data_IF_787410682282
#
_entry.id   IF_787410682282
#
_cell.length_a   1.000
_cell.length_b   1.000
_cell.length_c   1.000
_cell.angle_alpha   90.00
_cell.angle_beta   90.00
_cell.angle_gamma   90.00
#
_symmetry.space_group_name_H-M   'P 1'
#
loop_
_entity.id
_entity.type
_entity.pdbx_description
1 polymer ?
#
# COMPACT_ATOMS: atom_id res chain seq x y z
N UNK A 1 1.13 -22.54 -19.15
CA UNK A 1 1.93 -20.97 -18.34
C UNK A 1 1.27 -21.58 -17.09
N UNK A 2 2.83 -22.04 -16.27
CA UNK A 2 2.44 -22.05 -14.81
C UNK A 2 2.88 -21.08 -13.83
N UNK A 3 2.24 -20.07 -13.57
CA UNK A 3 2.16 -19.26 -12.29
C UNK A 3 2.58 -19.59 -11.17
N UNK A 4 3.76 -19.14 -10.81
CA UNK A 4 4.93 -19.52 -9.63
C UNK A 4 5.03 -18.34 -8.46
N UNK A 5 4.66 -17.47 -8.38
CA UNK A 5 4.49 -16.51 -8.09
C UNK A 5 2.89 -15.64 -8.06
N UNK A 6 1.83 -15.30 -6.90
CA UNK A 6 0.80 -14.68 -7.11
C UNK A 6 0.36 -14.00 -5.41
N UNK A 7 0.26 -12.30 -6.19
CA UNK A 7 0.54 -11.25 -5.25
C UNK A 7 -0.57 -11.04 -5.62
N UNK A 8 -1.61 -10.56 -3.77
CA UNK A 8 -2.58 -9.89 -3.56
C UNK A 8 -2.80 -8.78 -3.30
N UNK A 9 -3.53 -7.83 -3.77
CA UNK A 9 -3.62 -6.52 -2.91
C UNK A 9 -4.67 -6.68 -1.25
N UNK A 10 -5.10 -6.31 -0.45
CA UNK A 10 -5.75 -6.16 1.14
C UNK A 10 -6.97 -5.80 0.86
N UNK A 11 -6.88 -4.04 0.57
CA UNK A 11 -8.05 -3.51 0.74
C UNK A 11 -9.03 -3.68 -0.57
N UNK A 12 -10.29 -4.00 -0.52
CA UNK A 12 -11.12 -4.20 -1.61
C UNK A 12 -11.02 -5.10 -2.60
N UNK A 13 -9.84 -6.33 -2.21
CA UNK A 13 -9.71 -7.27 -2.87
C UNK A 13 -9.99 -8.72 -2.39
N UNK A 14 -8.88 -9.03 -0.87
CA UNK A 14 -8.57 -9.73 0.02
C UNK A 14 -9.44 -9.70 1.01
N UNK A 15 -9.92 -8.36 1.02
CA UNK A 15 -10.85 -8.16 2.32
C UNK A 15 -11.63 -7.41 2.01
N UNK A 16 -13.13 -7.92 1.84
CA UNK A 16 -13.86 -7.02 2.16
C UNK A 16 -14.12 -5.66 2.67
N UNK A 17 -14.82 -4.52 2.60
CA UNK A 17 -14.58 -3.02 3.45
C UNK A 17 -14.50 -3.48 4.82
N UNK A 18 -13.71 -3.06 5.55
CA UNK A 18 -13.74 -3.23 7.05
C UNK A 18 -13.69 -4.88 7.85
N UNK A 19 -13.83 -6.03 6.90
CA UNK A 19 -13.84 -6.97 7.38
C UNK A 19 -12.26 -7.63 7.28
N UNK A 20 -12.57 -9.08 7.94
CA UNK A 20 -11.54 -10.00 8.31
C UNK A 20 -11.62 -10.78 7.18
N UNK A 21 -10.44 -11.68 6.55
CA UNK A 21 -10.32 -12.18 5.76
C UNK A 21 -11.13 -13.63 5.36
N UNK A 22 -12.20 -13.42 4.47
CA UNK A 22 -13.23 -14.58 4.29
C UNK A 22 -12.45 -15.93 4.06
N UNK A 23 -13.35 -16.67 4.75
CA UNK A 23 -12.71 -17.83 5.11
C UNK A 23 -12.37 -18.98 3.60
N UNK A 24 -13.29 -18.18 2.90
CA UNK A 24 -13.18 -18.91 1.29
C UNK A 24 -11.61 -18.24 0.93
N UNK A 25 -11.34 -17.55 0.79
CA UNK A 25 -10.27 -17.02 0.91
C UNK A 25 -9.00 -17.23 0.90
N UNK A 26 -8.68 -17.71 2.41
CA UNK A 26 -8.12 -18.47 3.42
C UNK A 26 -7.40 -19.41 2.73
N UNK A 27 -8.86 -20.64 2.27
CA UNK A 27 -8.51 -21.58 1.53
C UNK A 27 -8.60 -21.77 0.54
N UNK A 28 -8.52 -20.95 -0.28
CA UNK A 28 -8.26 -20.41 -1.81
C UNK A 28 -6.63 -20.35 -1.79
N UNK A 29 -6.03 -19.28 -0.60
CA UNK A 29 -4.51 -19.08 -0.59
C UNK A 29 -3.67 -20.39 -0.55
N UNK A 30 -4.58 -20.87 0.47
CA UNK A 30 -4.04 -22.53 0.79
C UNK A 30 -3.80 -23.68 -0.11
N UNK A 31 -4.94 -23.50 -1.15
CA UNK A 31 -5.22 -24.47 -2.28
C UNK A 31 -3.64 -23.90 -3.08
N UNK A 32 -3.85 -22.59 -3.41
CA UNK A 32 -2.57 -22.24 -4.20
C UNK A 32 -1.01 -22.58 -4.06
N UNK A 33 -1.18 -22.67 -2.10
CA UNK A 33 0.22 -22.66 -1.89
C UNK A 33 1.16 -23.80 -1.93
N UNK A 34 -0.33 -25.22 -1.44
CA UNK A 34 -0.63 -26.59 -1.55
C UNK A 34 -0.29 -27.04 -3.01
N UNK A 35 -0.69 -26.09 -4.16
CA UNK A 35 -0.43 -26.18 -5.28
C UNK A 35 1.39 -25.97 -5.83
N UNK A 36 1.96 -25.66 -4.85
CA UNK A 36 2.62 -25.05 -5.05
C UNK A 36 3.55 -23.33 -6.00
N UNK A 37 2.30 -22.60 -5.69
CA UNK A 37 2.48 -20.86 -5.64
C UNK A 37 3.05 -20.76 -4.69
N UNK A 38 3.78 -19.57 -4.55
CA UNK A 38 4.47 -18.87 -3.47
C UNK A 38 3.43 -17.95 -3.96
N UNK A 39 2.69 -17.52 -2.58
CA UNK A 39 1.16 -16.49 -2.46
C UNK A 39 1.96 -14.97 -1.25
N UNK A 40 2.02 -14.29 -1.48
CA UNK A 40 2.34 -12.78 -0.88
C UNK A 40 1.12 -11.71 -1.15
N UNK A 41 1.18 -10.83 -0.32
CA UNK A 41 0.46 -9.35 -0.32
C UNK A 41 1.50 -8.13 -0.90
N UNK A 42 0.27 -7.65 -1.57
CA UNK A 42 1.34 -6.13 -1.82
C UNK A 42 0.33 -4.87 -1.29
N UNK A 43 0.05 -4.38 -0.47
CA UNK A 43 -0.84 -3.02 0.32
C UNK A 43 0.26 -1.97 0.16
N UNK A 44 -0.34 -0.53 0.59
CA UNK A 44 -0.52 0.39 0.92
C UNK A 44 -0.45 0.65 2.55
N UNK A 45 -1.19 -0.58 3.42
CA UNK A 45 -1.33 -0.32 4.97
C UNK A 45 0.44 -0.33 5.31
N UNK A 46 0.49 -0.23 6.30
CA UNK A 46 1.82 -0.27 7.48
C UNK A 46 1.98 -1.76 7.38
N UNK A 47 3.48 -2.25 8.17
CA UNK A 47 3.84 -3.43 7.84
C UNK A 47 3.26 -4.09 9.13
N UNK A 48 2.85 -3.47 10.20
CA UNK A 48 1.81 -3.89 11.59
C UNK A 48 0.01 -3.94 11.31
N UNK A 49 -0.03 -3.48 10.46
CA UNK A 49 -1.58 -3.62 10.09
C UNK A 49 -1.55 -4.85 9.08
N UNK A 50 -0.84 -4.93 8.23
CA UNK A 50 -0.88 -5.96 7.34
C UNK A 50 -0.45 -7.51 7.89
N UNK A 51 0.62 -7.16 8.90
CA UNK A 51 1.31 -8.40 9.47
C UNK A 51 -0.44 -9.40 10.08
N UNK A 52 -1.19 -9.42 10.79
CA UNK A 52 -1.86 -10.25 11.30
C UNK A 52 -2.74 -10.80 10.15
N UNK A 53 -2.90 -10.11 8.95
CA UNK A 53 -3.52 -11.13 7.75
C UNK A 53 -2.52 -12.18 6.72
N UNK A 54 -1.01 -11.32 7.31
CA UNK A 54 -0.56 -12.41 6.39
C UNK A 54 -0.57 -13.67 7.41
N UNK A 55 -0.54 -13.69 8.32
CA UNK A 55 -0.19 -14.85 9.36
C UNK A 55 -1.67 -15.39 8.95
N UNK A 56 -3.01 -14.86 9.59
CA UNK A 56 -3.91 -15.40 8.88
C UNK A 56 -4.01 -16.40 7.58
N UNK A 57 -3.40 -15.88 6.72
CA UNK A 57 -3.54 -16.61 5.28
C UNK A 57 -2.47 -17.86 5.24
N UNK A 58 -1.91 -17.36 6.29
CA UNK A 58 -0.10 -18.51 6.20
C UNK A 58 0.65 -18.37 5.39
N UNK A 59 1.02 -16.76 4.94
CA UNK A 59 2.23 -16.58 4.57
C UNK A 59 3.31 -16.95 5.14
N UNK A 60 4.30 -17.39 4.54
CA UNK A 60 5.69 -17.49 4.40
C UNK A 60 6.92 -17.01 4.11
N UNK A 61 6.64 -16.07 3.04
CA UNK A 61 7.37 -15.05 2.14
C UNK A 61 7.15 -13.80 2.54
N UNK A 62 8.34 -12.79 2.14
CA UNK A 62 8.47 -11.61 2.86
C UNK A 62 6.77 -10.69 1.86
N UNK A 63 6.22 -9.95 2.38
CA UNK A 63 4.97 -8.79 2.33
C UNK A 63 5.24 -7.57 1.95
N UNK A 64 5.06 -6.87 0.80
CA UNK A 64 5.08 -5.68 0.31
C UNK A 64 4.30 -5.02 1.04
N UNK A 65 4.93 -4.10 1.50
CA UNK A 65 4.04 -2.78 2.21
C UNK A 65 3.96 -1.46 2.08
N UNK A 66 3.23 -0.73 2.16
CA UNK A 66 3.37 0.83 1.83
C UNK A 66 3.71 0.79 0.47
N UNK A 67 2.86 0.03 -0.20
CA UNK A 67 3.02 0.21 -1.63
C UNK A 67 4.24 -0.35 -2.05
N UNK A 68 5.77 -0.86 -1.26
CA UNK A 68 6.27 -1.18 -1.99
C UNK A 68 7.73 -0.40 -1.64
N UNK A 69 7.22 0.38 -0.82
CA UNK A 69 8.49 1.12 0.38
C UNK A 69 9.43 0.41 1.61
N UNK A 70 8.29 -0.83 1.68
CA UNK A 70 9.22 -1.78 2.49
C UNK A 70 8.43 -3.42 2.57
N UNK A 71 9.27 -4.17 1.89
CA UNK A 71 9.78 -5.55 1.74
C UNK A 71 10.13 -6.58 3.22
N UNK A 72 9.19 -6.81 3.86
CA UNK A 72 9.78 -7.69 4.91
C UNK A 72 9.26 -8.74 5.52
N UNK A 73 9.70 -10.02 6.15
CA UNK A 73 9.18 -10.99 6.22
C UNK A 73 8.07 -11.18 7.24
N UNK A 74 7.49 -12.11 7.71
CA UNK A 74 6.51 -12.20 8.54
C UNK A 74 7.32 -12.51 9.90
N UNK A 75 8.54 -12.93 10.11
CA UNK A 75 9.66 -13.06 10.99
C UNK A 75 10.62 -12.11 11.37
N UNK A 76 10.06 -10.99 10.65
CA UNK A 76 10.70 -9.42 10.90
C UNK A 76 11.93 -9.55 10.38
N UNK A 77 12.26 -10.11 9.19
CA UNK A 77 13.32 -9.71 8.43
C UNK A 77 13.42 -8.78 7.14
N UNK A 78 13.99 -7.64 7.30
CA UNK A 78 13.69 -6.93 6.31
C UNK A 78 14.65 -7.08 4.70
N UNK A 79 13.99 -6.77 4.03
CA UNK A 79 14.94 -7.24 2.46
C UNK A 79 14.92 -5.98 1.80
N UNK A 80 13.67 -5.06 1.98
CA UNK A 80 13.83 -3.67 0.71
C UNK A 80 12.97 -2.87 2.00
N UNK A 81 13.82 -1.46 1.58
CA UNK A 81 13.24 -0.09 2.30
C UNK A 81 13.31 1.12 1.32
N UNK A 82 12.61 1.91 1.24
CA UNK A 82 12.41 2.97 0.30
C UNK A 82 11.82 4.01 1.10
N UNK A 83 12.59 4.88 2.32
CA UNK A 83 12.15 6.23 2.77
C UNK A 83 12.56 6.89 2.02
N UNK A 84 11.78 7.75 2.58
CA UNK A 84 11.36 9.81 2.27
C UNK A 84 12.25 10.07 2.64
N UNK A 85 13.44 11.33 2.19
CA UNK A 85 14.68 12.37 2.66
C UNK A 85 13.64 13.04 3.29
N UNK A 86 14.65 13.39 4.69
CA UNK A 86 13.80 14.25 5.76
C UNK A 86 13.47 15.77 5.56
N UNK A 87 14.18 16.31 4.53
CA UNK A 87 13.94 17.54 4.23
C UNK A 87 13.09 17.45 3.35
N UNK A 88 12.52 16.38 2.51
CA UNK A 88 11.38 16.49 1.88
C UNK A 88 9.79 16.45 2.34
N UNK A 89 9.86 15.44 3.57
CA UNK A 89 9.29 15.04 4.73
C UNK A 89 8.52 16.75 5.32
N UNK A 90 10.15 17.17 5.65
CA UNK A 90 9.73 18.87 6.31
C UNK A 90 8.50 19.62 5.46
N UNK A 91 9.15 19.36 3.99
CA UNK A 91 8.65 20.59 2.88
C UNK A 91 7.53 20.18 2.59
N UNK A 92 6.91 18.73 2.72
CA UNK A 92 5.78 18.56 2.32
C UNK A 92 4.96 18.36 3.96
N UNK A 93 4.96 18.20 5.36
CA UNK A 93 4.42 19.08 6.05
C UNK A 93 4.06 20.38 6.37
N UNK A 94 5.09 21.26 5.97
CA UNK A 94 5.00 22.57 5.61
C UNK A 94 3.95 22.61 4.81
N UNK A 95 3.77 22.31 3.52
CA UNK A 95 3.02 22.55 2.78
C UNK A 95 1.33 22.40 3.33
N UNK A 96 1.46 21.07 3.44
CA UNK A 96 -0.12 20.19 3.71
C UNK A 96 -0.16 21.22 4.60
N UNK A 97 0.44 22.03 5.68
CA UNK A 97 0.06 22.70 6.95
C UNK A 97 -0.81 24.02 6.74
N UNK A 98 0.67 24.26 6.00
CA UNK A 98 0.11 25.66 5.25
C UNK A 98 -1.73 25.74 3.96
N UNK A 99 -1.52 24.79 3.73
CA UNK A 99 -3.25 24.09 2.64
C UNK A 99 -4.07 24.11 3.97
N UNK A 100 -4.12 23.85 5.17
CA UNK A 100 -5.28 23.16 6.02
C UNK A 100 -5.26 21.97 5.46
N UNK A 101 -4.55 21.12 5.33
CA UNK A 101 -4.87 19.42 4.69
C UNK A 101 -4.50 18.81 5.90
N UNK A 102 -5.13 17.93 6.45
CA UNK A 102 -4.58 16.95 7.46
C UNK A 102 -3.48 15.88 6.53
N UNK A 103 -2.94 15.89 7.19
CA UNK A 103 -1.39 14.42 7.32
C UNK A 103 -1.01 13.56 8.43
N UNK A 104 -0.55 12.70 8.27
CA UNK A 104 0.15 11.84 9.02
C UNK A 104 1.00 11.15 8.51
N UNK A 105 2.26 10.74 9.13
CA UNK A 105 3.19 10.22 9.09
C UNK A 105 3.40 8.76 9.63
N UNK A 106 4.61 7.77 9.02
CA UNK A 106 4.66 6.78 9.46
C UNK A 106 6.34 6.39 9.11
N UNK A 107 6.96 6.59 10.53
CA UNK A 107 8.01 6.51 10.70
C UNK A 107 8.04 5.36 11.72
N UNK A 108 9.25 4.49 11.16
CA UNK A 108 9.99 3.25 12.40
C UNK A 108 8.43 2.15 12.42
N UNK A 109 7.67 2.04 11.59
CA UNK A 109 6.05 1.36 11.86
C UNK A 109 5.43 1.87 12.73
N UNK A 110 5.15 3.06 13.13
CA UNK A 110 4.59 3.63 13.85
C UNK A 110 3.86 5.08 13.23
N UNK A 111 2.21 4.93 13.37
CA UNK A 111 1.73 6.04 13.22
C UNK A 111 1.92 7.28 13.99
N UNK A 112 1.96 8.51 13.23
CA UNK A 112 2.48 9.89 13.91
C UNK A 112 1.45 10.80 13.10
N UNK A 113 0.68 11.47 14.34
CA UNK A 113 -0.91 12.14 13.86
C UNK A 113 -0.56 13.90 14.20
N UNK A 114 -0.88 14.77 13.89
CA UNK A 114 -0.61 15.99 14.46
C UNK A 114 -1.69 16.59 15.17
N UNK A 115 -2.95 16.07 14.90
CA UNK A 115 -4.16 16.17 16.00
C UNK A 115 -5.24 14.94 16.03
N UNK A 116 -5.65 14.82 16.89
CA UNK A 116 -6.44 13.08 16.65
C UNK A 116 -8.08 13.90 17.10
N UNK A 117 -8.06 14.03 15.35
CA UNK A 117 -9.87 14.87 14.65
C UNK A 117 -10.33 13.58 14.43
N UNK A 118 -11.14 13.27 13.62
CA UNK A 118 -11.94 12.80 12.73
C UNK A 118 -11.35 11.81 11.81
N UNK A 119 -10.60 12.43 10.87
CA UNK A 119 -9.48 12.01 10.35
C UNK A 119 -8.73 10.63 10.75
N UNK A 120 -7.85 11.08 11.99
CA UNK A 120 -7.10 9.99 12.78
C UNK A 120 -8.04 9.23 13.33
N UNK A 121 -8.94 9.29 13.85
CA UNK A 121 -9.74 7.85 14.71
C UNK A 121 -10.21 7.33 13.83
N UNK A 122 -11.09 7.94 12.65
CA UNK A 122 -11.78 6.76 11.67
C UNK A 122 -10.48 6.19 10.88
N UNK A 123 -9.00 6.58 10.85
CA UNK A 123 -8.42 5.82 10.03
C UNK A 123 -7.31 4.57 11.37
N UNK A 124 -7.58 5.02 12.54
CA UNK A 124 -7.40 3.76 13.22
C UNK A 124 -8.61 3.06 13.71
N UNK A 125 -9.52 3.17 13.36
CA UNK A 125 -10.07 2.08 13.46
C UNK A 125 -10.17 0.99 12.39
N UNK A 126 -10.58 1.54 10.95
CA UNK A 126 -9.89 0.87 9.91
C UNK A 126 -9.04 0.39 9.90
N UNK A 127 -7.81 1.04 10.26
CA UNK A 127 -6.60 -0.07 10.23
C UNK A 127 -6.35 -0.74 11.17
N UNK A 128 -6.94 -0.68 12.24
CA UNK A 128 -6.76 -1.39 13.76
C UNK A 128 -5.48 -0.76 14.58
N UNK A 129 -4.74 0.35 14.08
CA UNK A 129 -3.70 0.51 15.15
C UNK A 129 -3.88 1.86 15.67
N UNK A 130 -3.23 2.28 16.72
CA UNK A 130 -2.93 3.92 17.33
C UNK A 130 -1.34 4.58 16.88
N UNK A 131 -2.62 6.21 16.51
CA UNK A 131 -1.72 6.73 16.46
C UNK A 131 -1.02 7.42 17.52
N UNK A 132 0.25 8.02 17.31
CA UNK A 132 1.08 9.09 18.72
C UNK A 132 0.40 10.49 18.11
N UNK A 133 0.17 11.13 19.24
CA UNK A 133 -0.05 12.50 18.82
C UNK A 133 0.62 13.09 19.28
N UNK A 134 1.36 13.95 18.15
CA UNK A 134 2.65 14.73 18.14
C UNK A 134 2.83 16.23 17.47
N UNK A 135 2.11 16.71 16.90
CA UNK A 135 1.53 18.10 16.61
C UNK A 135 1.87 18.08 15.30
N UNK A 136 2.09 19.43 15.15
CA UNK A 136 2.72 19.68 12.93
C UNK A 136 4.30 19.23 13.38
N UNK A 137 4.73 20.46 14.58
CA UNK A 137 6.07 20.06 15.02
C UNK A 137 6.99 18.50 15.48
N UNK A 138 6.09 17.65 15.60
CA UNK A 138 6.78 16.32 15.90
C UNK A 138 6.52 15.87 14.51
N UNK A 139 5.61 16.37 13.51
CA UNK A 139 5.83 15.31 11.60
C UNK A 139 7.09 15.83 11.66
N UNK A 140 7.69 16.66 11.70
CA UNK A 140 8.87 17.38 11.26
C UNK A 140 10.23 16.88 12.36
N UNK A 141 9.86 16.72 13.01
CA UNK A 141 10.79 15.92 14.10
C UNK A 141 10.70 14.42 13.68
N UNK A 142 9.99 13.70 13.57
CA UNK A 142 10.00 12.46 13.07
C UNK A 142 10.17 12.15 11.73
N UNK A 143 11.12 12.12 11.46
CA UNK A 143 11.58 12.18 9.89
C UNK A 143 12.43 10.96 9.74
N UNK A 144 12.79 10.40 10.66
CA UNK A 144 13.83 9.28 10.59
C UNK A 144 12.99 7.61 9.99
N UNK A 145 13.11 6.87 9.16
CA UNK A 145 11.81 5.23 8.54
C UNK A 145 11.61 5.51 8.14
N UNK A 146 10.87 7.00 7.47
CA UNK A 146 9.21 7.22 7.02
C UNK A 146 8.82 6.79 5.91
N UNK A 147 8.58 5.48 5.47
CA UNK A 147 8.11 4.92 4.65
C UNK A 147 7.09 5.52 4.15
N UNK A 148 6.35 6.21 4.40
CA UNK A 148 4.78 6.56 4.07
C UNK A 148 4.23 8.09 4.69
N UNK A 149 3.85 9.21 3.99
CA UNK A 149 2.91 10.10 4.31
C UNK A 149 1.54 10.50 3.53
N UNK A 150 0.43 10.52 4.45
CA UNK A 150 -0.89 9.83 4.18
C UNK A 150 -1.89 11.85 4.32
N UNK A 151 -2.47 12.34 3.28
CA UNK A 151 -3.24 12.82 3.32
C UNK A 151 -4.21 12.51 3.21
N UNK A 152 -5.67 12.49 4.39
CA UNK A 152 -7.32 12.21 4.31
C UNK A 152 -7.91 13.58 3.68
N UNK A 153 -8.63 13.42 2.47
CA UNK A 153 -10.00 14.45 1.87
C UNK A 153 -10.82 13.92 2.36
N UNK A 154 -12.03 14.98 2.27
CA UNK A 154 -13.12 14.43 2.19
C UNK A 154 -13.94 13.44 1.36
N UNK A 155 -13.35 13.97 0.09
CA UNK A 155 -14.50 12.93 -0.99
C UNK A 155 -12.69 12.62 -2.15
N UNK A 156 -13.15 12.30 -3.09
CA UNK A 156 -11.78 11.71 -4.59
C UNK A 156 -11.60 12.73 -5.05
N UNK A 157 -12.26 13.88 -5.47
CA UNK A 157 -12.26 14.91 -6.40
C UNK A 157 -10.91 15.37 -5.77
N UNK A 158 -11.25 15.86 -3.85
CA UNK A 158 -10.61 16.32 -3.73
C UNK A 158 -9.27 16.22 -3.09
N UNK A 159 -8.87 14.28 -3.32
CA UNK A 159 -7.94 13.61 -3.14
C UNK A 159 -7.09 14.27 -4.25
N UNK A 160 -7.91 13.84 -5.82
CA UNK A 160 -7.17 13.99 -7.13
C UNK A 160 -6.44 15.28 -6.79
N UNK A 161 -6.92 16.38 -7.07
CA UNK A 161 -6.43 17.51 -6.97
C UNK A 161 -5.36 17.80 -6.11
N UNK A 162 -5.43 17.35 -4.61
CA UNK A 162 -4.12 17.40 -3.72
C UNK A 162 -3.34 16.51 -4.43
N UNK A 163 -3.43 15.27 -4.87
CA UNK A 163 -2.54 14.68 -5.79
C UNK A 163 -1.93 15.28 -6.75
N UNK A 164 -2.72 15.83 -7.37
CA UNK A 164 -2.48 16.76 -8.66
C UNK A 164 -0.81 17.85 -8.33
N UNK A 165 -1.10 18.26 -7.29
CA UNK A 165 -0.49 19.51 -6.88
C UNK A 165 0.92 18.86 -5.72
N UNK A 166 0.29 17.78 -5.43
CA UNK A 166 1.89 17.47 -4.32
C UNK A 166 2.32 16.61 -5.78
N UNK A 167 2.24 16.42 -6.64
CA UNK A 167 3.37 15.83 -7.90
C UNK A 167 3.63 16.62 -8.67
N UNK A 168 2.97 17.99 -8.94
CA UNK A 168 3.95 18.85 -9.56
C UNK A 168 4.77 19.48 -8.64
N UNK A 169 4.49 19.53 -7.42
CA UNK A 169 5.52 20.22 -6.53
C UNK A 169 6.41 19.44 -6.30
N UNK A 170 6.32 18.33 -5.87
CA UNK A 170 7.54 17.31 -5.41
C UNK A 170 8.02 16.26 -6.08
N UNK A 171 7.08 16.29 -7.11
CA UNK A 171 7.43 14.91 -7.87
C UNK A 171 8.52 14.46 -8.77
N UNK A 172 9.64 15.02 -8.14
CA UNK A 172 11.12 14.67 -8.53
C UNK A 172 11.56 13.83 -7.17
N UNK A 173 10.62 13.78 -6.14
CA UNK A 173 11.68 13.25 -5.04
C UNK A 173 10.44 11.87 -4.67
N UNK A 174 8.61 12.28 -4.70
CA UNK A 174 7.51 11.74 -4.50
C UNK A 174 6.95 10.88 -5.85
N UNK A 175 6.35 10.07 -5.48
CA UNK A 175 4.97 9.37 -5.66
C UNK A 175 4.06 9.89 -4.96
N UNK A 176 2.62 10.77 -5.46
CA UNK A 176 1.65 10.98 -4.14
C UNK A 176 0.42 10.34 -5.32
N UNK A 177 0.12 8.97 -4.84
CA UNK A 177 -1.16 8.37 -5.69
C UNK A 177 -2.38 8.20 -4.16
N UNK A 178 -3.39 7.46 -5.25
CA UNK A 178 -4.55 7.32 -4.82
C UNK A 178 -4.94 5.89 -4.01
N UNK A 179 -5.19 5.35 -3.18
CA UNK A 179 -5.79 3.90 -2.74
C UNK A 179 -7.12 3.76 -2.46
N UNK A 180 -7.51 4.89 -2.10
CA UNK A 180 -9.21 4.84 -2.21
C UNK A 180 -9.37 6.14 -2.41
N UNK A 181 -11.41 6.51 -2.14
CA UNK A 181 -12.05 7.57 -2.45
C UNK A 181 -10.87 8.91 -1.69
N UNK A 182 -10.39 8.49 -0.67
CA UNK A 182 -10.39 9.52 0.33
C UNK A 182 -8.84 9.50 1.35
N UNK A 183 -7.94 8.71 0.71
CA UNK A 183 -6.59 8.30 1.07
C UNK A 183 -5.69 8.87 -0.54
N UNK A 184 -5.10 9.92 -0.03
CA UNK A 184 -4.13 10.64 -0.78
C UNK A 184 -2.17 9.87 -0.57
N UNK A 185 -1.70 8.97 -0.52
CA UNK A 185 -0.33 8.16 -0.17
C UNK A 185 0.45 8.81 -0.80
N UNK A 186 2.03 9.12 -0.21
CA UNK A 186 2.91 10.13 -0.72
C UNK A 186 3.94 9.34 -0.16
N UNK A 187 4.51 8.35 -1.13
CA UNK A 187 6.28 7.65 -1.11
C UNK A 187 7.26 8.46 -1.51
N UNK A 188 8.58 7.34 -1.37
CA UNK A 188 9.47 8.40 -2.34
C UNK A 188 9.62 7.73 -3.81
N UNK A 189 10.37 8.73 -4.69
CA UNK A 189 10.29 8.41 -5.67
C UNK A 189 10.80 7.28 -6.42
N UNK A 190 9.98 6.64 -7.38
CA UNK A 190 9.98 5.17 -8.03
C UNK A 190 9.70 3.78 -7.01
N UNK A 191 8.75 4.18 -5.85
CA UNK A 191 7.92 3.52 -4.74
C UNK A 191 6.59 2.95 -6.10
N UNK A 192 6.28 2.34 -5.67
CA UNK A 192 5.51 1.38 -5.93
C UNK A 192 4.87 -0.15 -6.13
N UNK A 193 4.13 -1.09 -6.29
CA UNK A 193 3.49 -2.04 -5.91
C UNK A 193 3.94 -3.30 -7.11
N UNK A 194 4.24 -2.45 -8.16
CA UNK A 194 5.08 -3.21 -8.99
C UNK A 194 6.38 -3.27 -8.57
N UNK A 195 6.95 -2.17 -8.38
CA UNK A 195 8.59 -2.16 -8.15
C UNK A 195 8.76 -3.23 -6.85
N UNK A 196 7.99 -2.96 -5.78
CA UNK A 196 7.87 -4.13 -4.86
C UNK A 196 7.97 -5.22 -5.11
N UNK A 197 6.97 -5.71 -6.15
CA UNK A 197 6.58 -6.99 -6.46
C UNK A 197 8.18 -7.47 -7.75
N UNK A 198 8.32 -6.85 -8.44
CA UNK A 198 9.81 -6.93 -8.94
C UNK A 198 10.81 -7.52 -8.65
N UNK A 199 10.99 -6.62 -7.04
CA UNK A 199 11.74 -6.93 -6.60
C UNK A 199 12.03 -8.40 -5.42
N UNK A 200 10.77 -8.76 -5.17
CA UNK A 200 10.67 -9.96 -4.53
C UNK A 200 10.79 -10.97 -5.50
N UNK A 201 9.96 -10.72 -7.12
CA UNK A 201 10.43 -12.33 -7.88
C UNK A 201 11.54 -12.32 -8.05
N UNK A 202 12.66 -11.27 -8.42
CA UNK A 202 14.11 -11.31 -8.50
C UNK A 202 14.64 -11.78 -7.62
N UNK A 203 14.32 -11.84 -6.10
CA UNK A 203 14.73 -12.33 -5.21
C UNK A 203 14.11 -13.77 -5.15
N UNK A 204 13.33 -14.09 -5.32
CA UNK A 204 12.52 -15.43 -5.20
C UNK A 204 13.16 -16.25 -6.81
N UNK A 205 14.03 -15.88 -7.97
CA UNK A 205 14.45 -16.28 -9.21
C UNK A 205 13.45 -16.53 -9.52
N UNK A 206 12.47 -16.15 -9.55
CA UNK A 206 10.67 -15.95 -10.61
C UNK A 206 10.97 -14.80 -11.61
N UNK A 207 10.65 -15.41 -13.02
CA UNK A 207 10.39 -14.49 -13.74
C UNK A 207 8.92 -13.73 -13.52
N UNK A 208 9.21 -12.34 -14.09
CA UNK A 208 8.16 -11.65 -13.78
C UNK A 208 6.58 -12.40 -15.25
N UNK A 209 7.25 -12.64 -15.92
CA UNK A 209 6.19 -13.71 -16.62
C UNK A 209 5.29 -14.79 -15.96
N UNK A 210 5.82 -14.82 -14.83
CA UNK A 210 5.47 -16.48 -14.04
C UNK A 210 4.86 -15.56 -12.88
N UNK A 211 4.27 -14.21 -12.82
CA UNK A 211 3.76 -13.74 -11.65
C UNK A 211 2.28 -13.79 -12.24
N UNK A 212 1.39 -14.00 -11.03
CA UNK A 212 0.49 -13.15 -11.03
C UNK A 212 -0.72 -12.22 -10.24
N UNK A 213 -0.97 -10.85 -10.29
CA UNK A 213 -0.82 -10.07 -9.77
C UNK A 213 -2.82 -9.98 -9.50
N UNK A 214 -3.38 -9.33 -8.38
CA UNK A 214 -4.74 -8.83 -8.46
C UNK A 214 -5.11 -7.88 -7.42
N UNK A 215 -5.71 -6.82 -7.97
CA UNK A 215 -6.01 -5.70 -7.17
C UNK A 215 -7.17 -4.93 -7.72
N UNK A 216 -7.80 -3.89 -7.10
CA UNK A 216 -8.98 -3.50 -7.48
C UNK A 216 -8.94 -1.31 -7.40
N UNK A 217 -7.65 -1.05 -7.14
CA UNK A 217 -7.49 0.47 -6.81
C UNK A 217 -6.47 1.02 -7.79
N UNK A 218 -6.39 2.60 -7.65
CA UNK A 218 -5.36 3.02 -8.16
C UNK A 218 -3.74 2.70 -8.22
N UNK A 219 -3.60 2.41 -6.41
CA UNK A 219 -2.14 1.88 -6.58
C UNK A 219 -1.55 0.59 -6.88
N UNK A 220 -2.70 -0.34 -7.60
CA UNK A 220 -2.64 -1.90 -8.22
C UNK A 220 -1.94 -1.53 -9.82
N UNK A 221 -2.49 -0.72 -10.17
CA UNK A 221 -2.30 -0.01 -11.81
C UNK A 221 -0.90 -0.48 -12.38
N UNK A 222 -0.42 -0.09 -11.67
CA UNK A 222 1.10 -0.38 -11.90
C UNK A 222 1.55 -1.87 -11.92
N UNK A 223 1.29 -2.59 -10.74
CA UNK A 223 1.72 -3.83 -10.66
C UNK A 223 0.43 -4.89 -11.73
N UNK A 224 -0.55 -4.51 -11.83
CA UNK A 224 -1.21 -4.77 -13.05
C UNK A 224 -0.95 -5.14 -14.59
N UNK A 225 -0.35 -3.71 -14.72
CA UNK A 225 0.03 -3.03 -16.46
C UNK A 225 2.09 -4.35 -16.35
N UNK A 226 2.50 -4.52 -14.97
CA UNK A 226 3.89 -5.17 -15.11
C UNK A 226 3.61 -6.73 -15.65
N UNK A 227 2.90 -7.14 -15.02
CA UNK A 227 2.86 -8.58 -14.92
C UNK A 227 2.56 -9.47 -15.83
N UNK A 228 2.88 -10.84 -15.62
CA UNK A 228 2.75 -12.45 -16.69
C UNK A 228 1.22 -12.42 -16.62
N UNK A 229 0.39 -12.47 -15.82
CA UNK A 229 -1.28 -12.25 -15.57
C UNK A 229 -1.79 -11.19 -14.27
N UNK A 230 -2.62 -10.58 -14.95
CA UNK A 230 -3.45 -9.61 -14.60
C UNK A 230 -4.85 -10.05 -13.81
N UNK A 231 -5.24 -9.90 -12.58
CA UNK A 231 -6.79 -9.94 -12.40
C UNK A 231 -6.45 -8.84 -11.13
N UNK A 232 -8.21 -8.45 -12.03
CA UNK A 232 -9.05 -7.05 -11.70
C UNK A 232 -10.03 -7.52 -10.93
N UNK A 233 -10.46 -7.57 -9.86
CA UNK A 233 -11.82 -6.89 -8.73
C UNK A 233 -12.93 -6.81 -9.38
N UNK A 234 -14.34 -7.58 -9.51
CA UNK A 234 -15.54 -6.91 -10.23
C UNK A 234 -16.11 -5.59 -9.52
N UNK A 235 -15.40 -5.00 -8.17
CA UNK A 235 -15.08 -3.59 -7.93
C UNK A 235 -14.53 -2.66 -8.37
N UNK A 236 -13.49 -3.00 -8.78
CA UNK A 236 -12.33 -2.51 -9.41
C UNK A 236 -12.95 -0.88 -10.16
N UNK A 237 -11.86 0.20 -10.07
CA UNK A 237 -11.94 1.08 -10.78
C UNK A 237 -12.13 1.04 -12.19
N UNK A 238 -12.39 1.69 -12.79
CA UNK A 238 -12.68 1.46 -14.49
C UNK A 238 -11.72 1.08 -14.98
N UNK A 239 -10.20 2.24 -14.91
CA UNK A 239 -9.28 2.02 -15.44
C UNK A 239 -8.51 0.73 -15.23
N UNK A 240 -8.63 0.29 -14.46
CA UNK A 240 -8.76 -1.25 -14.23
C UNK A 240 -8.98 -2.42 -15.17
N UNK A 241 -10.40 -2.16 -15.50
CA UNK A 241 -11.07 -2.68 -15.99
C UNK A 241 -10.87 -3.02 -17.73
N UNK A 242 -9.58 -2.25 -18.26
CA UNK A 242 -9.46 -2.07 -19.53
C UNK A 242 -8.64 -2.67 -19.56
N UNK A 243 -7.32 -3.27 -18.87
CA UNK A 243 -6.54 -3.64 -18.74
C UNK A 243 -5.63 -5.55 -18.15
N UNK A 244 -7.12 -6.02 -17.03
CA UNK A 244 -6.70 -6.68 -16.84
C UNK A 244 -7.03 -8.10 -18.15
N UNK A 245 -6.18 -9.49 -17.64
CA UNK A 245 -6.64 -10.40 -18.59
C UNK A 245 -7.63 -11.43 -17.81
N UNK A 246 -7.85 -11.07 -16.96
CA UNK A 246 -9.67 -11.81 -15.99
C UNK A 246 -9.88 -10.68 -15.03
N UNK A 247 -11.17 -10.88 -14.78
CA UNK A 247 -12.05 -10.27 -13.84
C UNK A 247 -12.61 -11.37 -13.02
N UNK A 248 -12.95 -10.85 -11.87
CA UNK A 248 -13.27 -12.07 -10.83
C UNK A 248 -14.80 -11.78 -10.59
N UNK A 249 -15.85 -11.77 -9.08
CA UNK A 249 -16.98 -11.04 -8.56
C UNK A 249 -16.40 -10.31 -7.73
N UNK A 250 -17.53 -9.50 -7.08
CA UNK A 250 -17.12 -8.36 -5.89
C UNK A 250 -16.75 -9.40 -4.87
#
# INVERSE_FOLDING_TARGET
MSVKLFVTDLDGTLLPSGKDVPRENIEAVQKAVRAGVIVTIATGRMYRAALPVAEALGVDVPIITYNGALIKSTKGKVYHTSYLKPEVIEQVVDFCQEQGWYLQSYSRDELWVPVHDEHAQRYEQEQKVEGHIVGWDGLREHTQEVCKLLTISEDGQETERRLAILNERFGADIVAMQSNARYGEIVNHGVSKAEGLRRLAERLGIAVADTMAIGDSYNDLPMLKAEGHSVEMGNAVPELKALADYTTAD
#
